data_IF_775762144484
#
_entry.id   IF_775762144484
#
_cell.length_a   1.000
_cell.length_b   1.000
_cell.length_c   1.000
_cell.angle_alpha   90.00
_cell.angle_beta   90.00
_cell.angle_gamma   90.00
#
_symmetry.space_group_name_H-M   'P 1'
#
loop_
_entity.id
_entity.type
_entity.pdbx_description
1 polymer ?
#
# COMPACT_ATOMS: atom_id res chain seq x y z
N UNK A 1 21.50 -14.74 -19.49
CA UNK A 1 19.88 -13.70 -19.28
C UNK A 1 18.64 -14.15 -19.18
N UNK A 2 18.42 -14.82 -18.01
CA UNK A 2 16.96 -15.38 -17.80
C UNK A 2 15.73 -14.44 -17.94
N UNK A 3 15.26 -14.59 -19.03
CA UNK A 3 13.72 -14.39 -19.16
C UNK A 3 13.52 -15.53 -18.32
N UNK A 4 12.40 -14.77 -17.04
CA UNK A 4 11.79 -15.60 -16.45
C UNK A 4 10.52 -15.16 -17.07
N UNK A 5 10.42 -15.82 -18.19
CA UNK A 5 8.72 -15.68 -18.85
C UNK A 5 7.70 -16.94 -18.01
N UNK A 6 8.11 -17.44 -17.28
CA UNK A 6 7.01 -18.65 -16.73
C UNK A 6 6.38 -17.59 -15.55
N UNK A 7 6.84 -16.10 -15.06
CA UNK A 7 5.44 -15.74 -13.89
C UNK A 7 5.00 -15.17 -14.66
N UNK A 8 4.89 -15.00 -15.90
CA UNK A 8 3.35 -14.00 -16.39
C UNK A 8 2.67 -14.75 -17.28
N UNK A 9 2.98 -15.99 -17.45
CA UNK A 9 2.29 -17.00 -18.60
C UNK A 9 1.18 -17.87 -17.77
N UNK A 10 1.12 -17.97 -16.44
CA UNK A 10 0.20 -19.11 -15.82
C UNK A 10 -0.79 -18.31 -14.71
N UNK A 11 -0.93 -16.60 -14.88
CA UNK A 11 -2.06 -15.73 -13.99
C UNK A 11 -3.24 -15.40 -15.04
N UNK A 12 -3.70 -16.08 -15.78
CA UNK A 12 -5.12 -16.32 -16.30
C UNK A 12 -5.18 -15.37 -17.13
N UNK A 13 -5.22 -15.38 -18.91
CA UNK A 13 -5.39 -14.44 -20.22
C UNK A 13 -6.50 -13.96 -20.05
N UNK A 14 -7.79 -14.83 -19.25
CA UNK A 14 -9.13 -13.77 -19.04
C UNK A 14 -9.27 -13.79 -17.81
N UNK A 15 -10.06 -12.74 -17.26
CA UNK A 15 -10.72 -12.94 -16.05
C UNK A 15 -12.17 -14.20 -16.16
N UNK A 16 -12.98 -14.54 -15.30
CA UNK A 16 -13.47 -15.27 -15.25
C UNK A 16 -14.89 -14.22 -15.06
N UNK A 17 -16.47 -14.48 -14.87
CA UNK A 17 -17.20 -13.70 -14.75
C UNK A 17 -17.54 -13.36 -12.45
N UNK A 18 -17.26 -15.06 -12.47
CA UNK A 18 -16.66 -15.38 -10.45
C UNK A 18 -15.60 -14.60 -9.85
N UNK A 19 -14.49 -14.13 -10.81
CA UNK A 19 -13.15 -13.11 -10.56
C UNK A 19 -14.06 -11.69 -10.04
N UNK A 20 -15.18 -11.11 -11.04
CA UNK A 20 -15.75 -10.12 -10.54
C UNK A 20 -16.32 -9.99 -8.71
N UNK A 21 -16.42 -11.00 -8.18
CA UNK A 21 -16.65 -11.34 -6.62
C UNK A 21 -15.69 -10.72 -5.91
N UNK A 22 -14.39 -10.96 -6.30
CA UNK A 22 -13.05 -10.71 -5.41
C UNK A 22 -12.68 -9.39 -6.22
N UNK A 23 -13.19 -8.84 -7.32
CA UNK A 23 -12.79 -7.23 -7.85
C UNK A 23 -13.53 -6.00 -6.69
N UNK A 24 -12.59 -5.46 -5.91
CA UNK A 24 -12.98 -4.70 -5.24
C UNK A 24 -13.63 -3.48 -6.27
N UNK A 25 -14.63 -2.94 -5.63
CA UNK A 25 -15.58 -1.81 -6.57
C UNK A 25 -14.89 -0.81 -7.03
N UNK A 26 -13.44 -0.23 -5.76
CA UNK A 26 -12.86 0.46 -6.23
C UNK A 26 -11.63 1.07 -7.48
N UNK A 27 -11.69 -0.60 -7.95
CA UNK A 27 -11.29 -0.75 -9.48
C UNK A 27 -11.95 0.10 -10.79
N UNK A 28 -13.34 0.51 -10.35
CA UNK A 28 -13.96 1.52 -10.93
C UNK A 28 -13.70 2.45 -10.33
N UNK A 29 -13.27 3.39 -9.98
CA UNK A 29 -13.07 4.59 -9.50
C UNK A 29 -12.01 5.61 -10.83
N UNK A 30 -12.14 6.51 -10.66
CA UNK A 30 -11.35 7.21 -11.20
C UNK A 30 -9.57 7.52 -10.70
N UNK A 31 -8.79 7.97 -11.51
CA UNK A 31 -7.34 7.43 -10.80
C UNK A 31 -6.91 8.45 -9.95
N UNK A 32 -7.41 9.71 -9.73
CA UNK A 32 -6.96 10.27 -8.68
C UNK A 32 -8.16 10.02 -7.18
N UNK A 33 -8.99 9.16 -7.53
CA UNK A 33 -10.01 8.38 -6.28
C UNK A 33 -9.19 6.94 -5.76
N UNK A 34 -8.60 6.62 -7.08
CA UNK A 34 -7.36 5.09 -6.85
C UNK A 34 -5.91 5.84 -6.17
N UNK A 35 -5.68 6.99 -6.69
CA UNK A 35 -4.62 7.52 -5.68
C UNK A 35 -4.58 8.05 -4.17
N UNK A 36 -5.58 8.38 -3.88
CA UNK A 36 -6.39 9.16 -2.55
C UNK A 36 -6.22 7.56 -2.08
N UNK A 37 -6.83 6.48 -2.37
CA UNK A 37 -7.19 4.87 -1.81
C UNK A 37 -5.88 4.90 -1.69
N UNK A 38 -4.62 4.82 -2.60
CA UNK A 38 -3.36 4.30 -2.23
C UNK A 38 -2.46 5.18 -1.34
N UNK A 39 -2.71 6.52 -1.23
CA UNK A 39 -2.13 7.28 -0.33
C UNK A 39 -2.61 7.11 0.98
N UNK A 40 -3.68 7.01 1.29
CA UNK A 40 -4.71 6.64 2.52
C UNK A 40 -4.12 5.53 2.72
N UNK A 41 -4.12 4.21 2.38
CA UNK A 41 -3.89 3.33 2.57
C UNK A 41 -2.14 3.25 3.31
N UNK A 42 -1.59 3.52 2.28
CA UNK A 42 0.44 3.84 2.81
C UNK A 42 0.68 4.68 4.26
N UNK A 43 -0.50 5.91 4.80
CA UNK A 43 -0.55 6.55 5.57
C UNK A 43 -1.10 5.96 6.19
N UNK A 44 -1.75 5.08 6.61
CA UNK A 44 -2.39 4.04 7.86
C UNK A 44 -1.30 3.40 8.17
N UNK A 45 -0.29 2.88 7.30
CA UNK A 45 1.06 1.65 7.27
C UNK A 45 1.71 2.25 7.60
N UNK A 46 1.58 3.77 7.42
CA UNK A 46 3.21 4.47 7.97
C UNK A 46 2.78 5.26 9.10
N UNK A 47 1.28 5.41 9.53
CA UNK A 47 1.40 5.92 10.54
C UNK A 47 2.29 5.70 12.24
N UNK A 48 2.51 4.55 12.37
CA UNK A 48 3.28 4.49 13.44
C UNK A 48 4.98 5.54 13.47
N UNK A 49 5.25 5.42 12.08
CA UNK A 49 6.58 6.40 12.02
C UNK A 49 5.84 7.95 11.82
N UNK A 50 5.18 8.38 11.15
CA UNK A 50 4.12 9.92 11.28
C UNK A 50 4.27 10.67 12.24
N UNK A 51 3.66 9.49 13.30
CA UNK A 51 3.43 10.12 14.76
C UNK A 51 4.48 10.61 15.42
N UNK A 52 5.78 9.94 15.47
CA UNK A 52 6.69 10.40 16.18
C UNK A 52 7.78 11.24 15.12
N UNK A 53 7.02 12.00 14.24
CA UNK A 53 7.92 12.77 13.26
C UNK A 53 8.16 14.59 13.85
N UNK A 54 9.09 15.51 13.96
CA UNK A 54 9.13 16.25 14.94
C UNK A 54 8.35 17.27 14.13
N UNK A 55 8.89 16.93 12.95
CA UNK A 55 8.92 18.16 11.81
C UNK A 55 7.39 18.17 11.00
N UNK A 56 6.70 18.95 11.83
CA UNK A 56 5.52 19.86 11.28
C UNK A 56 5.22 20.25 10.05
N UNK A 57 6.28 19.93 8.70
CA UNK A 57 6.11 20.52 7.33
C UNK A 57 5.98 19.01 6.65
N UNK A 58 6.57 17.87 7.62
CA UNK A 58 6.46 16.44 6.93
C UNK A 58 4.53 16.03 6.92
N UNK A 59 4.16 16.33 8.27
CA UNK A 59 2.74 16.49 9.04
C UNK A 59 1.66 16.73 7.96
N UNK A 60 2.31 18.21 7.84
CA UNK A 60 1.12 18.95 7.41
C UNK A 60 1.43 18.28 5.63
N UNK A 61 2.37 18.15 4.82
CA UNK A 61 2.40 17.66 3.50
C UNK A 61 1.73 16.08 3.42
N UNK A 62 1.81 15.26 4.74
CA UNK A 62 0.99 14.24 4.36
C UNK A 62 -0.79 14.50 4.70
N UNK A 63 -0.96 15.75 5.59
CA UNK A 63 -2.41 15.67 5.61
C UNK A 63 -2.88 16.65 4.39
N UNK A 64 -2.07 17.22 3.84
CA UNK A 64 -2.90 18.04 2.09
C UNK A 64 -3.04 16.56 1.33
N UNK A 65 -2.08 16.06 1.51
CA UNK A 65 -1.91 14.60 0.37
C UNK A 65 -3.34 13.89 0.03
N UNK A 66 -3.73 13.38 2.16
CA UNK A 66 -4.80 12.14 1.86
C UNK A 66 -6.45 13.35 2.52
N UNK A 67 -5.92 14.33 2.54
CA UNK A 67 -7.48 15.03 3.34
C UNK A 67 -7.55 15.51 4.61
N UNK A 68 -7.82 16.86 4.81
CA UNK A 68 -7.61 16.98 6.50
C UNK A 68 -8.56 16.22 7.26
N UNK A 69 -9.81 15.68 6.83
CA UNK A 69 -10.90 14.73 7.25
C UNK A 69 -10.37 13.82 7.71
N UNK A 70 -9.73 12.96 6.51
CA UNK A 70 -9.47 11.59 6.89
C UNK A 70 -8.20 11.11 7.08
N UNK A 71 -7.11 12.03 7.32
CA UNK A 71 -6.40 12.24 8.33
C UNK A 71 -6.48 12.56 10.15
N UNK A 72 -7.22 13.29 10.14
CA UNK A 72 -8.11 13.18 11.61
C UNK A 72 -8.42 12.06 11.65
N UNK A 73 -9.54 11.85 10.88
CA UNK A 73 -10.04 10.24 11.07
C UNK A 73 -9.16 9.13 11.23
N UNK A 74 -7.84 8.99 10.51
CA UNK A 74 -6.99 8.06 10.64
C UNK A 74 -6.36 8.19 12.00
N UNK A 75 -5.49 9.09 12.89
CA UNK A 75 -5.22 9.29 13.75
C UNK A 75 -6.12 8.97 14.98
N UNK A 76 -7.30 9.73 14.95
CA UNK A 76 -8.45 8.78 16.07
C UNK A 76 -9.32 7.58 16.32
N UNK A 77 -8.92 6.57 15.02
CA UNK A 77 -9.46 5.76 15.10
C UNK A 77 -8.38 4.31 14.70
N UNK A 78 -7.27 4.93 14.90
CA UNK A 78 -5.94 3.76 13.94
C UNK A 78 -5.47 3.58 16.02
N UNK A 79 -5.30 2.37 16.26
CA UNK A 79 -4.44 2.01 17.69
C UNK A 79 -3.11 2.00 16.82
N UNK A 80 -1.78 2.40 17.40
CA UNK A 80 -0.53 1.94 17.46
C UNK A 80 -0.10 1.30 18.56
N UNK A 81 0.06 0.17 18.95
CA UNK A 81 1.04 -0.52 19.81
C UNK A 81 2.62 -0.03 19.64
N UNK A 82 2.91 0.28 20.64
CA UNK A 82 3.66 1.55 20.96
C UNK A 82 5.43 0.62 20.55
N UNK A 83 4.93 -1.19 20.46
CA UNK A 83 6.49 -1.89 20.20
C UNK A 83 6.55 -1.66 18.55
N UNK A 84 5.65 -1.11 17.97
CA UNK A 84 5.66 -1.28 16.37
C UNK A 84 6.26 0.06 15.88
N UNK A 85 6.37 1.33 16.68
CA UNK A 85 6.84 2.39 16.22
C UNK A 85 8.32 2.59 16.16
N UNK A 86 8.73 2.91 14.08
CA UNK A 86 10.32 3.09 14.05
C UNK A 86 10.04 4.41 13.41
N UNK A 87 11.02 5.01 13.63
CA UNK A 87 11.02 6.26 12.77
C UNK A 87 12.07 6.10 11.17
N UNK A 88 11.44 6.00 10.34
CA UNK A 88 11.65 5.73 8.87
C UNK A 88 11.87 7.18 8.34
N UNK A 89 12.30 7.45 7.97
CA UNK A 89 13.41 8.87 7.38
C UNK A 89 12.78 8.78 5.86
N UNK A 90 11.94 9.58 5.72
CA UNK A 90 11.51 9.67 4.24
C UNK A 90 10.97 11.34 3.69
N UNK A 91 11.87 11.38 2.96
CA UNK A 91 12.13 12.76 2.10
C UNK A 91 11.17 13.22 0.88
N UNK A 92 10.88 12.22 -0.02
CA UNK A 92 9.82 12.07 -0.84
C UNK A 92 8.23 11.57 0.22
N UNK A 93 7.77 12.25 0.54
CA UNK A 93 6.76 11.95 1.45
C UNK A 93 5.42 11.22 -0.03
N UNK A 94 4.93 12.53 -0.72
CA UNK A 94 4.31 11.34 -1.53
C UNK A 94 4.52 10.36 -2.52
N UNK A 95 5.86 9.72 -2.72
CA UNK A 95 6.01 8.38 -3.42
C UNK A 95 6.19 7.58 -2.40
N UNK A 96 6.55 7.94 -1.33
CA UNK A 96 6.87 6.67 -0.15
C UNK A 96 5.70 6.23 0.33
N UNK A 97 4.44 7.11 0.41
CA UNK A 97 3.16 6.88 0.41
C UNK A 97 2.46 5.98 0.04
N UNK A 98 2.43 6.29 -1.94
CA UNK A 98 1.97 5.53 -3.17
C UNK A 98 2.93 4.17 -2.92
N UNK A 99 4.09 3.98 -2.49
CA UNK A 99 4.81 2.63 -2.59
C UNK A 99 4.41 2.39 -1.20
N UNK A 100 4.36 2.26 -0.59
CA UNK A 100 3.46 1.58 0.81
C UNK A 100 2.23 0.84 0.80
N UNK A 101 1.30 2.10 0.63
CA UNK A 101 -0.29 1.88 0.37
C UNK A 101 -0.14 0.78 -0.75
N UNK A 102 0.39 0.86 -1.95
CA UNK A 102 0.23 0.10 -3.12
C UNK A 102 0.62 -1.41 -2.58
N UNK A 103 1.69 -1.39 -2.01
CA UNK A 103 2.62 -2.92 -1.64
C UNK A 103 1.53 -3.36 -0.45
N UNK A 104 0.53 -2.33 0.40
CA UNK A 104 -0.60 -2.79 1.31
C UNK A 104 -1.58 -3.81 0.33
N UNK A 105 -2.19 -3.16 -0.57
CA UNK A 105 -3.70 -3.15 -0.99
C UNK A 105 -3.38 -4.46 -2.05
N UNK A 106 -1.81 -4.58 -2.69
CA UNK A 106 -1.16 -5.75 -3.78
C UNK A 106 -1.30 -6.85 -2.63
N UNK A 107 -0.73 -6.70 -1.50
CA UNK A 107 -0.30 -8.05 -0.65
C UNK A 107 -1.63 -8.77 0.56
N UNK A 108 -2.29 -7.85 0.56
CA UNK A 108 -3.82 -8.19 0.96
C UNK A 108 -4.77 -8.35 -0.16
N UNK A 109 -4.77 -8.02 -1.14
CA UNK A 109 -5.56 -8.62 -2.23
C UNK A 109 -5.24 -10.44 -2.27
N UNK A 110 -6.05 -11.08 -2.99
CA UNK A 110 -6.23 -12.46 -3.74
C UNK A 110 -5.28 -12.48 -4.55
N UNK A 111 -4.37 -13.76 -4.36
CA UNK A 111 -3.59 -14.09 -5.77
C UNK A 111 -4.14 -14.06 -7.05
N UNK A 112 -5.22 -14.61 -7.12
CA UNK A 112 -5.94 -14.73 -8.48
C UNK A 112 -6.29 -12.79 -9.17
N UNK A 113 -7.04 -11.71 -8.36
CA UNK A 113 -7.26 -10.52 -8.51
C UNK A 113 -5.90 -9.65 -8.59
N UNK A 114 -4.67 -9.88 -7.67
CA UNK A 114 -3.18 -9.31 -7.97
C UNK A 114 -2.95 -8.76 -9.34
N UNK A 115 -2.94 -9.58 -10.21
CA UNK A 115 -2.42 -8.45 -11.67
C UNK A 115 -3.42 -7.68 -11.76
N UNK A 116 -4.65 -7.11 -12.13
CA UNK A 116 -5.17 -6.47 -11.95
C UNK A 116 -5.18 -5.27 -11.26
N UNK A 117 -5.09 -5.42 -10.12
CA UNK A 117 -5.27 -4.35 -8.99
C UNK A 117 -3.79 -4.07 -9.27
N UNK A 118 -2.72 -4.36 -9.03
CA UNK A 118 -1.57 -4.18 -9.67
C UNK A 118 -0.96 -3.22 -11.05
N UNK A 119 -1.59 -3.39 -11.88
CA UNK A 119 -1.94 -2.58 -13.11
C UNK A 119 -2.70 -1.04 -12.66
N UNK A 120 -3.75 -1.27 -11.81
CA UNK A 120 -4.64 0.39 -12.04
C UNK A 120 -3.81 0.79 -10.53
N UNK A 121 -3.03 0.10 -9.77
CA UNK A 121 -2.73 0.80 -8.77
C UNK A 121 -1.38 2.02 -9.22
N UNK A 122 -1.46 3.33 -8.81
CA UNK A 122 0.00 4.15 -9.16
C UNK A 122 1.21 3.60 -8.84
N UNK A 123 1.89 3.71 -9.41
CA UNK A 123 3.40 3.17 -9.33
C UNK A 123 4.31 4.52 -8.41
N UNK A 124 4.97 4.28 -7.31
CA UNK A 124 5.49 4.78 -6.87
C UNK A 124 7.41 5.84 -7.87
N UNK A 125 7.13 6.71 -8.12
CA UNK A 125 8.34 7.30 -8.90
C UNK A 125 9.79 7.24 -7.91
N UNK A 126 10.50 6.88 -8.52
CA UNK A 126 11.68 6.59 -7.76
C UNK A 126 12.20 5.48 -6.96
N UNK A 127 14.03 5.17 -6.35
CA UNK A 127 14.10 4.77 -5.47
C UNK A 127 13.28 4.38 -4.38
N UNK A 128 13.08 3.48 -3.63
CA UNK A 128 12.70 3.32 -2.23
C UNK A 128 14.16 3.51 -1.65
N UNK A 129 13.55 4.07 -0.25
CA UNK A 129 14.76 3.95 0.81
C UNK A 129 14.71 2.67 1.12
N UNK A 130 15.99 1.92 2.08
CA UNK A 130 16.00 0.67 1.83
C UNK A 130 15.24 0.34 3.54
N UNK A 131 15.31 1.10 4.02
CA UNK A 131 14.42 0.95 5.46
C UNK A 131 12.86 0.59 5.20
N UNK A 132 12.57 1.47 4.69
CA UNK A 132 10.94 1.86 4.10
C UNK A 132 10.78 0.21 3.02
N UNK A 133 11.52 0.10 2.41
CA UNK A 133 11.74 -1.29 1.66
C UNK A 133 11.69 -2.51 2.49
N UNK A 134 12.35 -2.70 3.51
CA UNK A 134 12.27 -3.72 4.10
C UNK A 134 11.18 -3.85 5.07
N UNK A 135 10.77 -2.89 5.42
CA UNK A 135 9.16 -2.64 6.20
C UNK A 135 8.23 -3.17 5.47
N UNK A 136 8.16 -2.80 3.98
CA UNK A 136 7.33 -3.36 3.13
C UNK A 136 7.34 -4.60 2.74
N UNK A 137 8.81 -5.27 2.91
CA UNK A 137 8.79 -6.47 2.53
C UNK A 137 7.98 -7.54 3.57
N UNK A 138 8.52 -7.07 4.74
CA UNK A 138 8.24 -7.74 6.54
C UNK A 138 6.73 -7.93 6.22
N UNK A 139 5.93 -7.03 5.87
CA UNK A 139 4.69 -7.05 6.13
C UNK A 139 4.02 -7.61 4.89
N UNK A 140 4.33 -8.29 4.03
CA UNK A 140 4.33 -8.43 2.35
C UNK A 140 4.01 -10.23 3.06
N UNK A 141 5.32 -10.24 3.29
CA UNK A 141 5.76 -11.80 3.61
C UNK A 141 5.42 -12.26 5.12
N UNK A 142 4.13 -11.25 5.80
CA UNK A 142 3.36 -11.57 7.19
C UNK A 142 2.32 -11.71 6.67
N UNK A 143 1.36 -10.91 5.78
CA UNK A 143 0.21 -11.09 4.89
C UNK A 143 0.29 -12.47 4.00
N UNK A 144 1.22 -12.59 3.58
CA UNK A 144 1.35 -14.08 2.39
C UNK A 144 1.23 -15.62 3.19
N UNK A 145 1.90 -15.62 4.75
CA UNK A 145 2.10 -16.61 5.28
C UNK A 145 1.26 -16.43 6.44
N UNK A 146 0.33 -15.57 7.07
CA UNK A 146 -1.09 -16.05 7.49
C UNK A 146 -2.75 -16.33 6.63
N UNK A 147 -2.22 -15.95 4.99
CA UNK A 147 -3.40 -16.25 3.77
C UNK A 147 -2.35 -17.69 3.59
N UNK A 148 -1.57 -18.52 4.11
CA UNK A 148 -1.43 -20.02 3.76
C UNK A 148 -1.90 -20.54 4.58
N UNK A 149 -1.82 -20.39 6.23
CA UNK A 149 -2.13 -20.93 7.28
C UNK A 149 -3.46 -20.74 7.65
N UNK A 150 -4.32 -20.07 7.20
CA UNK A 150 -5.85 -19.50 6.98
C UNK A 150 -6.72 -20.84 6.47
N UNK A 151 -6.36 -21.54 5.70
CA UNK A 151 -6.87 -22.99 5.06
C UNK A 151 -6.70 -24.12 5.82
#
# INVERSE_FOLDING_TARGET
MVTNEHAVSEFGKSLKWSDLEDIPTWLLWDDKEIEQLVMTAGTIFLLPSIRIWIDGKKIQEVRELIGIELFELILKTTKIDNKMIKLLNIDNIKDNLLAAGSAVIISSSSMRVRPWISNSIPKPKGKLGAELASEIIKHTLFVVNQNRYAT
#
